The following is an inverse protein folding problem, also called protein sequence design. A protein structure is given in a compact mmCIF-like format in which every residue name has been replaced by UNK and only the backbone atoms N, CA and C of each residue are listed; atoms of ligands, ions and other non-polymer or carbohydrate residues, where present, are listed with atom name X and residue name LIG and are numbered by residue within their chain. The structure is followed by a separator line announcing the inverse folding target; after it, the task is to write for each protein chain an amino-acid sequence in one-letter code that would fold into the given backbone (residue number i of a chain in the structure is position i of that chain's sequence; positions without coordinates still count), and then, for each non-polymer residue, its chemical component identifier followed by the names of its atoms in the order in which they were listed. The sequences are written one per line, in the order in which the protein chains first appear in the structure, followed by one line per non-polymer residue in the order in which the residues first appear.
data_IF_300964779369
#
_entry.id   IF_300964779369
#
_cell.length_a   1.000
_cell.length_b   1.000
_cell.length_c   1.000
_cell.angle_alpha   90.00
_cell.angle_beta   90.00
_cell.angle_gamma   90.00
#
_symmetry.space_group_name_H-M   'P 1'
#
loop_
_entity.id
_entity.type
_entity.pdbx_description
1 polymer ?
#
# COMPACT_ATOMS: atom_id res chain seq x y z
N UNK A 1 -24.61 -4.41 -1.49
CA UNK A 1 -23.83 -4.53 -1.03
C UNK A 1 -22.76 -5.85 -1.52
N UNK A 2 -21.96 -5.71 -2.58
CA UNK A 2 -21.26 -6.98 -3.36
C UNK A 2 -20.48 -7.15 -2.18
N UNK A 3 -20.12 -8.96 -2.02
CA UNK A 3 -18.71 -9.27 -1.58
C UNK A 3 -17.70 -9.13 -2.52
N UNK A 4 -16.80 -8.75 -2.36
CA UNK A 4 -15.84 -8.59 -4.00
C UNK A 4 -14.68 -10.26 -3.65
N UNK A 5 -15.18 -11.17 -4.21
CA UNK A 5 -14.20 -12.16 -4.46
C UNK A 5 -13.05 -12.01 -4.85
N UNK A 6 -12.14 -11.53 -4.10
CA UNK A 6 -10.69 -11.14 -4.39
C UNK A 6 -9.54 -12.15 -4.49
N UNK A 7 -9.11 -12.63 -5.81
CA UNK A 7 -8.50 -13.69 -5.84
C UNK A 7 -7.18 -13.34 -4.76
N UNK A 8 -6.41 -12.21 -4.51
CA UNK A 8 -5.78 -12.01 -3.63
C UNK A 8 -6.11 -12.40 -2.08
N UNK A 9 -7.29 -12.02 -2.33
CA UNK A 9 -7.57 -12.95 -0.39
C UNK A 9 -7.82 -14.37 -0.22
N UNK A 10 -7.75 -14.70 -1.56
CA UNK A 10 -8.03 -16.45 -1.28
C UNK A 10 -7.12 -16.70 -1.50
N UNK A 11 -6.27 -16.04 -2.15
CA UNK A 11 -4.28 -17.00 -2.37
C UNK A 11 -3.53 -16.58 -1.04
N UNK A 12 -3.32 -15.12 -0.99
CA UNK A 12 -2.66 -14.94 -0.06
C UNK A 12 -2.92 -14.98 1.78
N UNK A 13 -4.37 -14.88 1.67
CA UNK A 13 -4.42 -15.18 3.53
C UNK A 13 -3.76 -16.33 4.11
N UNK A 14 -4.29 -17.56 3.29
CA UNK A 14 -2.79 -18.89 4.14
C UNK A 14 -1.62 -18.92 3.51
N UNK A 15 -1.39 -17.82 2.83
CA UNK A 15 0.20 -17.86 2.07
C UNK A 15 1.31 -16.77 3.04
N UNK A 16 0.70 -16.14 3.99
CA UNK A 16 1.13 -14.84 5.15
C UNK A 16 0.49 -14.52 5.81
N UNK A 17 0.90 -13.73 6.58
CA UNK A 17 0.95 -13.52 7.72
C UNK A 17 0.28 -11.78 7.91
N UNK A 18 0.40 -11.15 6.46
CA UNK A 18 0.02 -9.54 6.21
C UNK A 18 -1.22 -9.47 6.49
N UNK A 19 -2.31 -10.94 6.48
CA UNK A 19 -3.76 -10.71 7.48
C UNK A 19 -3.41 -10.11 8.49
N UNK A 20 -2.87 -10.24 9.25
CA UNK A 20 -3.22 -9.62 10.50
C UNK A 20 -2.71 -7.97 9.98
N UNK A 21 -1.63 -7.43 9.86
CA UNK A 21 -1.46 -5.99 9.57
C UNK A 21 -2.79 -5.21 9.06
N UNK A 22 -3.82 -5.84 8.10
CA UNK A 22 -4.63 -5.61 7.53
C UNK A 22 -5.80 -5.45 8.60
N UNK A 23 -6.07 -6.37 9.21
CA UNK A 23 -6.88 -7.03 10.43
C UNK A 23 -7.04 -5.52 11.34
N UNK A 24 -5.53 -5.59 11.67
CA UNK A 24 -5.42 -4.15 12.59
C UNK A 24 -5.83 -2.81 12.12
N UNK A 25 -5.37 -2.63 10.75
CA UNK A 25 -5.16 -1.62 9.73
C UNK A 25 -6.54 -1.37 10.01
N UNK A 26 -7.59 -2.38 9.17
CA UNK A 26 -8.76 -1.94 9.18
C UNK A 26 -9.46 -1.78 10.70
N UNK A 27 -9.58 -2.37 11.89
CA UNK A 27 -9.91 -2.25 13.12
C UNK A 27 -9.76 -0.75 13.79
N UNK A 28 -8.17 -0.21 12.86
CA UNK A 28 -7.65 1.45 13.43
C UNK A 28 -8.71 2.06 12.67
N UNK A 29 -8.56 1.96 11.72
CA UNK A 29 -9.58 2.67 10.83
C UNK A 29 -10.76 3.07 11.36
N UNK A 30 -11.77 1.66 11.75
CA UNK A 30 -12.98 1.69 12.11
C UNK A 30 -13.22 2.11 12.95
N UNK A 31 -12.34 1.90 14.54
CA UNK A 31 -11.91 3.18 16.10
C UNK A 31 -12.07 4.53 15.44
N UNK A 32 -11.24 4.84 14.42
CA UNK A 32 -10.66 6.27 14.67
C UNK A 32 -11.98 6.53 13.75
N UNK A 33 -12.53 6.03 12.80
CA UNK A 33 -14.11 7.08 12.24
C UNK A 33 -15.30 6.67 13.07
N UNK A 34 -15.69 5.61 14.24
CA UNK A 34 -16.33 5.49 15.51
C UNK A 34 -15.76 6.68 16.07
N UNK A 35 -14.65 7.68 16.36
CA UNK A 35 -14.24 8.26 17.74
C UNK A 35 -13.69 7.99 18.67
N UNK A 36 -13.67 6.48 18.69
CA UNK A 36 -12.14 5.55 19.50
C UNK A 36 -11.23 5.83 19.39
N UNK A 37 -10.31 6.84 19.27
CA UNK A 37 -9.28 7.39 18.83
C UNK A 37 -8.31 6.49 19.49
N UNK A 38 -8.38 6.23 20.79
CA UNK A 38 -7.67 5.34 21.81
C UNK A 38 -7.59 4.16 21.49
N UNK A 39 -8.42 3.46 21.22
CA UNK A 39 -8.20 1.68 20.36
C UNK A 39 -7.90 2.14 19.09
N UNK A 40 -8.10 3.38 18.35
CA UNK A 40 -7.57 3.56 17.06
C UNK A 40 -5.92 3.58 16.88
N UNK A 41 -5.47 3.91 17.81
CA UNK A 41 -4.02 4.10 18.25
C UNK A 41 -3.54 3.01 18.37
N UNK A 42 -4.37 2.18 19.48
CA UNK A 42 -3.58 0.53 19.91
C UNK A 42 -3.84 -0.30 18.53
N UNK A 43 -4.52 -0.31 17.97
CA UNK A 43 -4.79 -1.04 16.59
C UNK A 43 -3.62 -1.02 15.53
N UNK A 44 -3.22 0.44 15.45
CA UNK A 44 -2.61 0.68 14.56
C UNK A 44 -0.63 0.67 14.98
N UNK A 45 -1.08 0.30 16.20
CA UNK A 45 0.39 0.13 16.90
C UNK A 45 0.70 -1.46 16.51
N UNK A 46 -0.77 -2.10 17.26
CA UNK A 46 -0.23 -3.82 16.97
C UNK A 46 -0.04 -4.05 15.16
N UNK A 47 -0.70 -3.19 14.39
CA UNK A 47 -1.05 -3.61 12.99
C UNK A 47 0.84 -3.02 12.90
N UNK A 48 1.74 -1.70 12.85
CA UNK A 48 3.01 -1.43 12.67
C UNK A 48 3.52 -2.64 13.53
N UNK A 49 3.52 -3.34 14.73
CA UNK A 49 4.09 -4.85 15.07
C UNK A 49 4.14 -5.80 14.26
N UNK A 50 3.02 -5.65 13.30
CA UNK A 50 2.91 -7.44 12.57
C UNK A 50 3.57 -6.72 11.54
N UNK A 51 3.51 -5.45 10.80
CA UNK A 51 3.79 -5.41 9.78
C UNK A 51 4.65 -3.64 9.60
N UNK A 52 5.49 -3.09 8.92
CA UNK A 52 5.84 -1.80 8.83
C UNK A 52 5.01 -1.11 8.34
N UNK A 53 3.91 -1.38 6.86
CA UNK A 53 3.06 -0.50 6.66
C UNK A 53 2.00 0.12 6.75
N UNK A 54 1.27 -0.38 7.98
CA UNK A 54 0.16 0.33 8.62
C UNK A 54 0.62 1.80 9.10
N UNK A 55 1.85 1.78 9.49
CA UNK A 55 2.30 3.29 9.98
C UNK A 55 2.31 4.65 9.05
N UNK A 56 1.80 4.16 7.69
CA UNK A 56 1.26 5.35 6.69
C UNK A 56 -0.40 5.63 7.11
N UNK A 57 -0.76 5.28 8.44
CA UNK A 57 -2.24 6.16 8.50
C UNK A 57 -1.60 6.87 9.64
N UNK A 58 -0.91 7.05 10.31
CA UNK A 58 0.07 8.15 10.83
C UNK A 58 -0.40 9.68 10.43
N UNK A 59 0.05 9.56 9.27
CA UNK A 59 -0.09 11.47 8.72
C UNK A 59 -1.65 11.17 8.16
N UNK A 60 -2.25 9.86 8.20
CA UNK A 60 -3.27 10.59 7.60
C UNK A 60 -4.49 11.00 9.04
N UNK A 61 -4.08 10.16 10.20
CA UNK A 61 -4.43 10.98 11.53
C UNK A 61 -4.53 12.03 11.56
N UNK A 62 -3.20 12.43 11.47
CA UNK A 62 -2.48 13.82 11.90
C UNK A 62 -3.18 14.65 11.60
N UNK A 63 -3.26 14.55 10.05
CA UNK A 63 -4.12 15.86 9.12
C UNK A 63 -5.42 16.12 9.71
N UNK A 64 -6.43 14.89 10.31
CA UNK A 64 -7.61 15.44 10.54
C UNK A 64 -7.77 15.65 12.12
N UNK A 65 -6.48 16.18 12.76
CA UNK A 65 -6.85 16.16 14.32
C UNK A 65 -6.93 17.78 14.05
N UNK A 66 -7.54 18.48 14.79
CA UNK A 66 -7.71 19.79 14.77
C UNK A 66 -6.99 20.81 15.59
N UNK A 67 -6.05 19.62 16.51
CA UNK A 67 -5.64 20.36 17.83
C UNK A 67 -4.12 19.83 17.71
N UNK A 68 -2.66 20.56 18.19
CA UNK A 68 -1.42 19.62 18.23
C UNK A 68 -1.37 18.86 19.37
N UNK A 69 -2.09 19.14 20.51
CA UNK A 69 -1.58 17.78 21.19
C UNK A 69 -2.40 16.83 21.01
N UNK A 70 -3.87 16.32 20.19
CA UNK A 70 -4.57 15.77 19.79
C UNK A 70 -3.39 15.07 18.44
N UNK A 71 -2.76 16.02 17.61
CA UNK A 71 -1.94 15.50 16.56
C UNK A 71 -0.59 14.72 17.07
N UNK A 72 -0.45 14.90 17.58
CA UNK A 72 1.06 14.85 18.81
C UNK A 72 0.80 13.20 19.43
N UNK A 73 -0.62 13.02 20.32
CA UNK A 73 -1.56 11.83 20.40
C UNK A 73 -1.30 10.30 19.25
N UNK A 74 -2.08 10.98 17.90
CA UNK A 74 -2.21 10.25 17.10
C UNK A 74 -0.27 9.58 16.58
N UNK A 75 0.55 10.66 16.66
CA UNK A 75 2.05 10.44 16.35
C UNK A 75 2.25 9.39 17.30
N UNK A 76 2.22 9.66 18.22
CA UNK A 76 2.90 8.68 19.34
C UNK A 76 2.84 7.79 19.97
N UNK A 77 1.27 7.94 20.33
CA UNK A 77 0.95 6.38 21.04
C UNK A 77 0.93 4.82 20.36
N UNK A 78 0.84 5.15 18.73
CA UNK A 78 1.34 3.65 18.04
C UNK A 78 2.44 3.66 18.03
N UNK A 79 3.85 4.35 17.76
CA UNK A 79 4.88 4.63 17.99
C UNK A 79 5.36 3.67 19.60
N UNK A 80 4.56 4.47 20.44
CA UNK A 80 5.15 3.63 21.55
C UNK A 80 4.64 1.92 22.08
N UNK A 81 3.58 2.24 21.36
CA UNK A 81 3.05 0.64 21.43
C UNK A 81 3.73 -0.52 20.54
N UNK A 82 4.54 -0.25 18.99
CA UNK A 82 5.01 -0.83 18.49
C UNK A 82 6.53 -0.58 19.26
N UNK A 83 6.94 0.04 20.23
CA UNK A 83 8.33 0.33 20.60
C UNK A 83 8.46 -0.80 21.88
N UNK A 84 7.22 -0.55 22.72
CA UNK A 84 6.66 -1.63 24.10
C UNK A 84 6.65 -3.16 23.50
N UNK A 85 6.24 -3.67 21.91
CA UNK A 85 6.21 -4.73 21.64
C UNK A 85 7.76 -5.51 21.19
N UNK A 86 8.66 -4.34 20.92
CA UNK A 86 9.91 -4.75 20.73
C UNK A 86 11.32 -4.95 21.47
N UNK A 87 10.59 -3.94 22.47
CA UNK A 87 11.49 -3.60 23.58
C UNK A 87 12.39 -5.01 24.15
N UNK A 88 11.31 -6.34 24.24
CA UNK A 88 11.87 -6.57 25.20
C UNK A 88 12.55 -8.10 24.13
N UNK A 89 12.61 -7.91 22.87
CA UNK A 89 13.31 -8.37 21.48
C UNK A 89 14.67 -7.50 21.54
N UNK A 90 14.54 -6.25 21.95
CA UNK A 90 15.98 -5.42 21.74
C UNK A 90 16.89 -5.76 22.80
N UNK A 91 16.29 -5.84 24.42
CA UNK A 91 17.15 -6.11 25.34
C UNK A 91 17.33 -7.58 25.62
N UNK A 92 16.62 -8.03 24.86
CA UNK A 92 17.36 -9.48 25.02
C UNK A 92 18.57 -9.69 23.54
N UNK A 93 18.42 -9.15 22.71
CA UNK A 93 19.17 -9.08 21.87
C UNK A 93 19.09 -7.96 20.57
N UNK A 94 19.96 -7.11 21.10
CA UNK A 94 19.70 -5.72 19.54
C UNK A 94 20.36 -6.14 18.19
N UNK A 95 21.47 -7.11 18.68
CA UNK A 95 21.79 -6.97 16.83
C UNK A 95 21.14 -7.69 16.03
N UNK A 96 20.22 -8.75 16.54
CA UNK A 96 19.21 -9.65 16.03
C UNK A 96 18.44 -9.22 15.45
N UNK A 97 17.93 -8.35 16.52
CA UNK A 97 16.28 -7.54 16.09
C UNK A 97 16.75 -6.52 15.30
N UNK A 98 18.09 -5.81 15.27
CA UNK A 98 18.43 -4.81 14.33
C UNK A 98 18.87 -5.85 12.87
N UNK A 99 19.54 -6.54 12.84
CA UNK A 99 19.65 -7.23 11.76
C UNK A 99 18.62 -8.04 10.97
N UNK A 100 17.43 -7.74 11.27
CA UNK A 100 16.22 -7.67 10.77
C UNK A 100 15.94 -7.12 9.62
N UNK A 101 15.84 -5.50 10.52
CA UNK A 101 15.34 -4.35 9.26
C UNK A 101 16.82 -4.05 8.35
N UNK A 102 18.02 -4.58 8.87
CA UNK A 102 19.28 -4.38 7.69
C UNK A 102 18.77 -5.35 6.83
N UNK A 103 18.27 -6.40 6.99
CA UNK A 103 18.36 -7.70 5.61
C UNK A 103 17.08 -6.94 5.02
N UNK A 104 15.87 -6.79 5.59
CA UNK A 104 14.96 -6.38 4.46
C UNK A 104 15.40 -4.90 3.74
N UNK A 105 16.54 -3.87 4.64
CA UNK A 105 16.96 -2.57 3.97
C UNK A 105 18.13 -2.79 2.93
N UNK A 106 18.61 -4.02 2.67
CA UNK A 106 19.49 -4.50 1.75
C UNK A 106 18.92 -5.77 0.97
N UNK A 107 17.52 -5.56 0.80
CA UNK A 107 16.94 -6.90 -0.20
C UNK A 107 17.18 -6.16 -1.69
N UNK A 108 16.80 -6.86 -2.60
CA UNK A 108 16.71 -6.39 -3.89
C UNK A 108 15.11 -6.06 -4.32
N UNK A 109 15.28 -5.62 -5.42
CA UNK A 109 14.04 -5.15 -6.59
C UNK A 109 13.17 -6.69 -6.47
N UNK A 110 12.07 -6.41 -5.75
CA UNK A 110 10.96 -7.58 -6.29
C UNK A 110 9.70 -7.16 -6.49
N UNK A 111 8.89 -7.53 -7.78
CA UNK A 111 7.88 -7.36 -8.12
C UNK A 111 7.31 -5.95 -7.67
N UNK A 112 8.70 -4.94 -8.55
CA UNK A 112 8.50 -3.20 -8.40
C UNK A 112 8.94 -3.17 -9.95
N UNK A 113 8.42 -1.96 -10.75
CA UNK A 113 8.31 -1.26 -11.29
C UNK A 113 9.99 -0.87 -11.78
N UNK A 114 10.50 -0.78 -11.25
CA UNK A 114 11.87 -0.43 -11.15
C UNK A 114 12.83 -1.12 -11.64
N UNK A 115 12.56 -2.90 -11.71
CA UNK A 115 13.08 -3.51 -12.12
C UNK A 115 13.61 -3.41 -13.59
N UNK A 116 12.57 -2.61 -14.23
CA UNK A 116 12.88 -2.09 -15.73
C UNK A 116 13.87 -1.14 -15.79
N UNK A 117 14.18 -0.11 -15.35
CA UNK A 117 14.53 0.61 -15.30
C UNK A 117 16.49 0.25 -14.57
N UNK A 118 16.94 -0.68 -13.57
CA UNK A 118 17.52 -0.65 -12.61
C UNK A 118 18.23 -2.11 -12.58
N UNK A 119 18.99 -2.66 -12.32
CA UNK A 119 19.20 -4.16 -12.13
C UNK A 119 18.81 -4.38 -11.09
N UNK A 120 18.63 -6.02 -10.29
CA UNK A 120 18.30 -6.46 -9.24
C UNK A 120 18.53 -5.98 -8.05
N UNK A 121 19.69 -5.96 -7.97
CA UNK A 121 20.67 -5.91 -6.51
C UNK A 121 20.80 -4.22 -6.80
N UNK A 122 20.56 -3.41 -7.58
CA UNK A 122 21.17 -2.07 -7.95
C UNK A 122 20.49 -0.84 -6.34
N UNK A 123 21.64 -0.71 -5.76
CA UNK A 123 20.72 -0.03 -4.38
C UNK A 123 20.36 1.81 -4.42
N UNK A 124 20.68 2.18 -5.62
CA UNK A 124 19.96 3.32 -6.65
C UNK A 124 18.52 3.31 -6.88
N UNK A 125 17.82 1.92 -6.81
CA UNK A 125 16.99 2.04 -6.68
C UNK A 125 15.86 2.32 -5.62
N UNK A 126 16.64 1.87 -4.28
CA UNK A 126 16.05 2.41 -3.30
C UNK A 126 15.72 3.84 -3.11
N UNK A 127 16.86 4.77 -3.53
CA UNK A 127 16.47 6.22 -3.43
C UNK A 127 15.23 6.42 -4.27
N UNK A 128 15.38 6.09 -5.44
CA UNK A 128 14.10 6.30 -6.53
C UNK A 128 12.97 5.92 -5.95
N UNK A 129 13.11 4.84 -5.57
CA UNK A 129 11.72 4.13 -4.62
C UNK A 129 11.09 5.20 -3.77
N UNK A 130 12.59 5.82 -2.53
CA UNK A 130 11.90 6.12 -1.74
C UNK A 130 11.46 8.15 -1.93
N UNK A 131 12.01 8.64 -3.02
CA UNK A 131 11.65 9.64 -3.92
C UNK A 131 10.47 9.59 -4.87
N UNK A 132 10.05 8.25 -4.83
CA UNK A 132 8.29 8.55 -5.85
C UNK A 132 7.45 8.25 -4.63
N UNK A 133 7.90 7.57 -2.87
CA UNK A 133 7.24 7.64 -2.43
C UNK A 133 6.87 8.99 -1.80
N UNK A 134 7.88 9.10 -1.26
CA UNK A 134 7.51 10.69 -0.51
C UNK A 134 6.84 11.84 -1.36
N UNK A 135 7.08 12.11 -2.56
CA UNK A 135 6.37 12.23 -3.50
C UNK A 135 4.82 12.30 -3.93
N UNK A 136 4.28 11.28 -4.02
CA UNK A 136 3.03 10.63 -3.74
C UNK A 136 2.31 10.66 -2.52
N UNK A 137 2.92 10.42 -1.56
CA UNK A 137 2.49 10.74 -0.01
C UNK A 137 2.36 12.20 -0.22
N UNK A 138 3.09 13.16 -0.31
CA UNK A 138 2.93 14.67 -0.48
C UNK A 138 1.81 15.24 -1.58
N UNK A 139 1.97 14.68 -2.58
CA UNK A 139 1.03 14.99 -3.54
C UNK A 139 -0.41 14.12 -2.87
N UNK A 140 -0.62 13.20 -2.30
CA UNK A 140 -1.77 12.64 -2.47
C UNK A 140 -2.67 13.40 -1.12
N UNK A 141 -1.82 13.42 -0.10
CA UNK A 141 -2.10 14.30 0.97
C UNK A 141 -2.36 15.68 1.12
N UNK A 142 -1.78 16.56 0.43
CA UNK A 142 -1.73 18.01 -0.05
C UNK A 142 -2.94 17.79 -0.97
N UNK A 143 -3.48 17.49 -2.04
CA UNK A 143 -4.42 17.33 -3.03
C UNK A 143 -6.15 16.33 -2.55
N UNK A 144 -5.74 15.95 -1.63
CA UNK A 144 -6.98 15.14 -1.00
C UNK A 144 -6.96 16.56 0.04
N UNK A 145 -6.42 17.30 0.34
CA UNK A 145 -6.89 18.34 1.14
C UNK A 145 -7.40 19.49 0.86
N UNK A 146 -7.49 19.70 -0.75
CA UNK A 146 -8.16 20.49 -1.42
C UNK A 146 -9.59 20.07 -2.01
N UNK A 147 -9.79 18.74 -1.81
CA UNK A 147 -10.76 17.88 -2.45
C UNK A 147 -12.14 18.61 -1.60
N UNK A 148 -13.39 18.27 -2.07
CA UNK A 148 -14.58 18.69 -1.06
C UNK A 148 -15.01 16.70 -1.06
N UNK A 149 -15.30 16.69 -0.07
CA UNK A 149 -15.53 14.94 0.22
C UNK A 149 -16.90 15.02 0.87
N UNK A 150 -17.98 14.22 0.34
CA UNK A 150 -19.05 14.43 1.53
C UNK A 150 -19.08 14.04 2.98
N UNK A 151 -18.18 13.62 3.66
CA UNK A 151 -17.66 13.91 5.18
C UNK A 151 -16.66 13.39 5.04
N UNK A 152 -15.93 13.86 6.58
CA UNK A 152 -15.16 13.47 7.36
C UNK A 152 -14.28 12.26 7.18
N UNK A 153 -14.98 10.99 7.46
CA UNK A 153 -14.93 9.58 7.40
C UNK A 153 -14.84 9.69 5.69
N UNK A 154 -15.17 9.66 4.69
CA UNK A 154 -15.36 9.65 3.01
C UNK A 154 -14.07 10.10 2.96
N UNK A 155 -13.26 11.27 3.10
CA UNK A 155 -12.06 11.82 3.24
C UNK A 155 -10.55 11.00 3.77
N UNK A 156 -10.78 10.37 5.10
CA UNK A 156 -10.25 9.74 5.87
C UNK A 156 -9.88 8.27 5.27
N UNK A 157 -11.18 7.75 4.17
CA UNK A 157 -10.54 6.42 3.65
C UNK A 157 -10.09 6.71 2.48
N UNK A 158 -10.45 7.57 1.79
CA UNK A 158 -9.70 7.94 0.48
C UNK A 158 -8.28 8.53 0.65
N UNK A 159 -7.83 9.02 1.58
CA UNK A 159 -6.60 9.74 2.34
C UNK A 159 -5.71 8.51 2.50
N UNK A 160 -6.59 7.12 3.48
CA UNK A 160 -6.20 5.95 3.63
C UNK A 160 -5.75 4.74 2.36
N UNK A 161 -6.74 5.14 1.03
CA UNK A 161 -6.09 4.48 -0.18
C UNK A 161 -5.20 4.98 -0.69
N UNK A 162 -5.51 6.23 -0.88
CA UNK A 162 -3.55 6.93 -1.41
C UNK A 162 -2.64 7.08 -0.80
N UNK A 163 -2.39 6.89 0.65
CA UNK A 163 -1.14 6.43 1.26
C UNK A 163 -0.61 5.02 1.46
N UNK A 164 -2.06 4.28 0.78
CA UNK A 164 -1.55 2.19 0.67
C UNK A 164 -0.70 2.48 -0.68
N UNK A 165 -1.25 3.14 -1.57
CA UNK A 165 -0.96 2.91 -3.17
C UNK A 165 0.68 3.82 -3.15
N UNK A 166 0.52 4.84 -2.80
CA UNK A 166 1.74 5.20 -2.95
C UNK A 166 3.35 4.72 -2.28
N UNK A 167 2.47 3.91 -1.09
CA UNK A 167 3.73 2.97 -0.87
C UNK A 167 3.98 1.63 -1.17
N UNK A 168 2.72 0.76 -2.15
CA UNK A 168 2.93 0.39 -2.81
C UNK A 168 3.49 1.01 -4.22
N UNK A 169 3.16 1.36 -4.69
CA UNK A 169 3.74 2.16 -6.42
C UNK A 169 5.55 2.59 -5.83
N UNK A 170 5.83 3.21 -4.33
CA UNK A 170 6.90 3.93 -4.35
C UNK A 170 7.82 2.84 -3.21
N UNK A 171 7.61 1.56 -3.38
CA UNK A 171 8.48 0.63 -2.85
C UNK A 171 8.96 -0.17 -3.95
N UNK A 172 10.16 -0.93 -3.44
CA UNK A 172 11.38 -1.66 -4.40
C UNK A 172 10.98 -2.90 -4.28
N UNK A 173 10.62 -3.00 -2.82
CA UNK A 173 9.49 -5.00 -2.65
C UNK A 173 8.28 -4.48 -2.66
N UNK A 174 7.98 -5.40 -3.76
CA UNK A 174 5.90 -5.07 -3.58
C UNK A 174 5.31 -6.69 -4.29
N UNK A 175 5.72 -7.45 -2.87
CA UNK A 175 5.30 -8.77 -3.01
C UNK A 175 3.61 -9.24 -3.00
N UNK A 176 3.03 -10.21 -3.82
CA UNK A 176 1.60 -9.75 -4.10
C UNK A 176 0.96 -9.84 -2.70
N UNK A 177 0.90 -10.40 -1.76
CA UNK A 177 0.50 -10.03 -0.18
C UNK A 177 0.41 -8.66 0.17
N UNK A 178 0.69 -7.84 -0.17
CA UNK A 178 1.04 -6.80 0.45
C UNK A 178 -0.60 -5.95 -0.38
N UNK A 179 -0.55 -6.75 -1.73
CA UNK A 179 -1.87 -5.90 -2.12
C UNK A 179 -3.75 -6.19 -1.13
N UNK A 180 -3.20 -7.05 0.12
CA UNK A 180 -4.39 -7.25 0.86
C UNK A 180 -4.86 -5.90 1.08
N UNK A 181 -3.60 -5.07 1.43
CA UNK A 181 -4.07 -3.56 2.30
C UNK A 181 -5.15 -2.64 1.45
N UNK A 182 -5.48 -3.23 0.29
CA UNK A 182 -6.19 -2.25 -1.00
C UNK A 182 -7.93 -2.56 -0.70
N UNK A 183 -7.61 -3.90 -0.52
CA UNK A 183 -9.30 -4.89 -0.36
C UNK A 183 -10.04 -4.14 0.51
N UNK A 184 -10.03 -3.81 1.67
CA UNK A 184 -10.84 -3.01 2.97
C UNK A 184 -11.46 -1.64 2.02
N UNK A 185 -10.48 -1.44 1.12
CA UNK A 185 -10.43 0.27 0.85
C UNK A 185 -11.40 0.34 -0.89
N UNK A 186 -10.83 -0.61 -1.52
CA UNK A 186 -11.84 -0.77 -2.70
C UNK A 186 -13.59 -0.78 -1.93
N UNK A 187 -13.47 -1.64 -1.03
CA UNK A 187 -14.89 -2.19 -0.65
C UNK A 187 -15.32 -0.82 -0.34
N UNK A 188 -14.89 0.05 0.22
CA UNK A 188 -15.32 1.50 1.04
C UNK A 188 -15.23 2.88 0.17
N UNK A 189 -14.46 2.46 -0.96
CA UNK A 189 -14.41 3.41 -1.92
C UNK A 189 -15.76 3.24 -3.33
N UNK A 190 -16.87 3.87 -3.21
CA UNK A 190 -17.78 3.50 -4.39
C UNK A 190 -17.00 3.67 -5.71
N UNK A 191 -16.07 4.90 -5.58
CA UNK A 191 -16.21 5.61 -6.80
C UNK A 191 -14.89 4.39 -8.00
N UNK A 192 -14.28 3.40 -7.30
CA UNK A 192 -13.00 2.58 -7.81
C UNK A 192 -13.98 1.74 -9.10
N UNK A 193 -13.38 1.68 -10.25
CA UNK A 193 -14.20 1.06 -11.56
C UNK A 193 -13.75 -0.28 -10.97
N UNK A 194 -14.55 -1.46 -10.98
CA UNK A 194 -14.21 -2.81 -10.76
C UNK A 194 -13.93 -3.07 -11.38
N UNK A 195 -13.86 -3.40 -12.88
CA UNK A 195 -12.57 -3.63 -13.89
C UNK A 195 -11.59 -3.74 -13.70
N UNK A 196 -11.42 -2.49 -13.07
CA UNK A 196 -9.81 -2.16 -12.82
C UNK A 196 -9.25 -2.89 -11.84
N UNK A 197 -10.24 -3.17 -10.46
CA UNK A 197 -9.83 -3.86 -9.70
C UNK A 197 -9.58 -5.36 -10.03
N UNK A 198 -10.43 -5.92 -10.34
CA UNK A 198 -10.27 -7.38 -11.14
C UNK A 198 -9.13 -7.67 -11.90
N UNK A 199 -8.77 -6.79 -12.82
CA UNK A 199 -7.83 -6.79 -13.49
C UNK A 199 -6.71 -6.60 -12.51
N UNK A 200 -6.43 -5.29 -11.61
CA UNK A 200 -4.90 -5.63 -10.77
C UNK A 200 -5.30 -7.05 -10.00
N UNK A 201 -6.08 -7.25 -9.54
CA UNK A 201 -6.23 -8.70 -8.44
C UNK A 201 -5.96 -9.86 -9.59
N UNK A 202 -6.33 -10.20 -10.96
CA UNK A 202 -5.77 -11.20 -11.66
C UNK A 202 -4.17 -10.79 -12.04
N UNK A 203 -4.19 -10.06 -11.96
CA UNK A 203 -2.46 -10.08 -12.18
C UNK A 203 -1.82 -10.16 -10.88
N UNK A 204 -2.48 -9.56 -10.03
CA UNK A 204 -1.20 -10.21 -8.59
C UNK A 204 -1.71 -11.39 -8.40
N UNK A 205 -2.58 -12.05 -8.60
CA UNK A 205 -2.34 -13.87 -8.45
C UNK A 205 -1.89 -14.10 -9.54
N UNK A 206 -2.18 -13.94 -10.53
CA UNK A 206 -0.66 -13.82 -11.63
C UNK A 206 0.75 -14.38 -11.38
N UNK A 207 1.08 -13.65 -10.47
CA UNK A 207 2.40 -13.40 -9.86
C UNK A 207 3.36 -14.46 -9.39
N UNK A 208 2.06 -14.99 -8.19
CA UNK A 208 2.13 -16.47 -7.35
C UNK A 208 2.34 -17.37 -7.80
N UNK A 209 1.46 -17.65 -8.98
CA UNK A 209 1.35 -18.91 -10.14
C UNK A 209 2.42 -18.96 -11.14
N UNK A 210 2.95 -17.63 -11.71
CA UNK A 210 3.76 -17.63 -12.15
C UNK A 210 5.48 -17.68 -11.01
N UNK A 211 5.64 -16.95 -10.55
CA UNK A 211 6.51 -17.21 -9.27
C UNK A 211 7.18 -18.88 -9.06
N UNK A 212 6.06 -19.78 -8.72
CA UNK A 212 6.60 -20.98 -8.67
C UNK A 212 6.58 -22.08 -9.16
N UNK A 213 6.65 -21.25 -10.76
CA UNK A 213 6.58 -22.14 -12.13
C UNK A 213 7.35 -21.73 -13.06
N UNK A 214 9.12 -22.40 -12.75
CA UNK A 214 10.40 -21.75 -14.11
C UNK A 214 9.83 -22.17 -15.36
N UNK A 215 9.42 -23.08 -15.26
CA UNK A 215 8.95 -23.17 -17.24
C UNK A 215 7.76 -22.14 -17.16
N UNK A 216 6.70 -21.53 -16.25
CA UNK A 216 6.49 -20.16 -16.82
C UNK A 216 7.22 -18.49 -17.13
N UNK A 217 8.13 -18.82 -15.60
CA UNK A 217 8.47 -17.95 -15.49
C UNK A 217 10.15 -17.71 -16.19
N UNK A 218 10.48 -18.15 -16.99
CA UNK A 218 12.03 -18.24 -17.50
C UNK A 218 13.22 -18.68 -17.13
N UNK A 219 12.95 -19.44 -16.06
CA UNK A 219 13.97 -19.76 -15.26
C UNK A 219 14.16 -18.80 -13.70
N UNK A 220 13.64 -17.38 -13.93
CA UNK A 220 14.10 -17.01 -12.74
C UNK A 220 13.40 -15.54 -12.97
N UNK A 221 12.05 -15.46 -11.64
CA UNK A 221 11.04 -14.42 -11.42
C UNK A 221 11.44 -13.24 -11.05
N UNK A 222 12.94 -13.21 -11.13
CA UNK A 222 13.69 -11.48 -10.13
C UNK A 222 13.96 -10.87 -11.49
N UNK A 223 13.65 -11.32 -12.70
CA UNK A 223 14.66 -11.00 -14.07
C UNK A 223 13.36 -9.70 -14.89
N UNK A 224 14.05 -9.14 -15.47
CA UNK A 224 12.72 -8.31 -16.30
C UNK A 224 12.22 -8.34 -17.00
N UNK A 225 12.68 -9.89 -17.87
CA UNK A 225 12.36 -10.94 -18.94
C UNK A 225 10.76 -11.32 -18.14
N UNK A 226 11.18 -11.84 -16.95
CA UNK A 226 10.64 -12.72 -16.25
C UNK A 226 8.81 -12.25 -16.73
N UNK A 227 7.88 -12.90 -16.91
CA UNK A 227 6.48 -12.41 -16.92
C UNK A 227 5.59 -12.35 -15.66
N UNK A 228 6.70 -12.93 -14.36
CA UNK A 228 6.03 -12.63 -12.91
C UNK A 228 6.03 -10.84 -12.72
N UNK A 229 7.50 -10.34 -13.25
CA UNK A 229 7.63 -9.02 -13.45
C UNK A 229 6.72 -7.77 -13.97
N UNK A 230 6.40 -8.52 -15.36
CA UNK A 230 5.42 -7.33 -16.23
C UNK A 230 4.03 -7.45 -15.97
N UNK A 231 3.14 -8.86 -14.52
CA UNK A 231 2.37 -8.63 -14.28
C UNK A 231 2.44 -7.77 -12.97
N UNK A 232 3.49 -7.91 -12.43
CA UNK A 232 3.50 -7.22 -10.93
C UNK A 232 3.93 -5.44 -11.60
N UNK A 233 4.16 -4.70 -12.67
CA UNK A 233 4.55 -3.65 -12.95
C UNK A 233 3.09 -3.31 -13.28
N UNK A 234 1.93 -4.29 -14.60
CA UNK A 234 1.11 -3.77 -14.90
C UNK A 234 0.19 -3.67 -13.83
N UNK A 235 0.38 -4.35 -12.35
CA UNK A 235 -0.53 -4.16 -11.33
C UNK A 235 -0.39 -3.26 -10.70
N UNK A 236 0.42 -2.49 -10.81
CA UNK A 236 1.58 -1.02 -9.99
C UNK A 236 0.85 0.08 -10.76
N UNK A 237 1.02 -0.08 -12.50
CA UNK A 237 0.23 0.53 -13.42
C UNK A 237 -1.19 1.22 -12.91
N UNK A 238 -2.23 0.23 -12.89
CA UNK A 238 -3.29 0.06 -12.72
C UNK A 238 -3.68 1.20 -11.09
N UNK A 239 -2.72 0.55 -10.15
CA UNK A 239 -2.94 0.90 -8.74
C UNK A 239 -2.63 2.50 -8.65
N UNK A 240 -1.46 2.91 -9.74
CA UNK A 240 -1.16 4.15 -9.95
C UNK A 240 -2.43 5.41 -10.80
N UNK A 241 -2.80 4.36 -11.73
CA UNK A 241 -3.84 5.33 -12.09
C UNK A 241 -5.10 5.29 -11.56
N UNK A 242 -5.75 4.38 -10.66
CA UNK A 242 -6.79 4.41 -9.15
C UNK A 242 -6.28 5.64 -8.92
N UNK A 243 -5.03 5.85 -7.73
CA UNK A 243 -4.72 6.31 -7.23
C UNK A 243 -5.05 8.37 -7.91
N UNK A 244 -4.46 8.58 -9.30
CA UNK A 244 -4.98 9.60 -10.41
C UNK A 244 -6.25 9.63 -10.56
N UNK A 245 -6.73 8.90 -10.75
CA UNK A 245 -8.05 8.99 -10.43
C UNK A 245 -8.73 9.51 -9.53
N UNK A 246 -8.29 8.72 -8.61
CA UNK A 246 -9.22 9.08 -7.19
C UNK A 246 -8.69 10.48 -6.71
N UNK A 247 -7.73 10.89 -7.12
CA UNK A 247 -7.36 12.86 -7.06
C UNK A 247 -8.01 13.57 -7.85
N UNK A 248 -8.21 13.20 -9.32
CA UNK A 248 -9.22 14.03 -10.27
C UNK A 248 -10.05 13.27 -11.00
N UNK A 249 -11.18 12.85 -10.13
CA UNK A 249 -11.96 12.02 -11.19
C UNK A 249 -12.40 12.60 -12.60
N UNK A 250 -12.71 14.03 -12.25
CA UNK A 250 -13.42 14.13 -13.41
C UNK A 250 -12.47 15.04 -14.51
N UNK A 251 -10.92 15.30 -14.22
CA UNK A 251 -9.87 15.26 -15.39
C UNK A 251 -9.83 14.40 -15.59
N UNK A 252 -9.67 12.98 -15.33
CA UNK A 252 -9.45 11.66 -15.59
C UNK A 252 -10.08 10.82 -16.56
N UNK A 253 -11.74 11.50 -16.55
CA UNK A 253 -12.33 10.93 -17.68
C UNK A 253 -12.45 11.84 -18.69
N UNK A 254 -12.00 13.49 -18.76
CA UNK A 254 -12.00 14.33 -19.73
C UNK A 254 -10.69 13.35 -20.88
N UNK A 255 -9.25 12.97 -19.77
CA UNK A 255 -8.46 12.41 -20.19
C UNK A 255 -8.41 11.57 -21.23
N UNK A 256 -9.20 10.80 -20.66
CA UNK A 256 -9.58 9.24 -21.08
C UNK A 256 -10.13 9.14 -22.15
N UNK A 257 -11.39 10.09 -22.82
CA UNK A 257 -12.33 10.72 -23.46
C UNK A 257 -11.67 10.78 -24.51
N UNK A 258 -10.19 12.26 -24.06
CA UNK A 258 -9.66 12.30 -25.46
C UNK A 258 -8.33 11.67 -25.73
N UNK A 259 -8.37 10.82 -25.11
CA UNK A 259 -7.52 9.56 -25.46
C UNK A 259 -7.61 8.75 -26.56
N UNK A 260 -8.79 8.21 -26.32
CA UNK A 260 -9.76 7.30 -27.01
C UNK A 260 -10.00 7.62 -27.98
N UNK A 261 -10.67 9.34 -28.36
CA UNK A 261 -10.87 9.68 -29.61
C UNK A 261 -9.11 9.75 -30.19
N UNK A 262 -8.45 9.87 -30.07
CA UNK A 262 -7.15 10.28 -30.79
C UNK A 262 -6.47 8.49 -30.97
N UNK A 263 -6.88 7.65 -30.32
CA UNK A 263 -6.68 5.79 -31.25
C UNK A 263 -7.15 5.66 -31.93
N UNK A 264 -8.54 6.09 -31.90
CA UNK A 264 -9.42 6.18 -33.17
C UNK A 264 -9.53 6.73 -34.21
N UNK A 265 -8.25 7.66 -34.66
CA UNK A 265 -8.25 8.52 -35.44
C UNK A 265 -6.70 7.21 -36.22
#
# INVERSE_FOLDING_TARGET
KCFLVAPSFIMFTPYNWDIMAIAFSTASLYYYLSGDKGKADLALGLGIGAKLYPVLLIPVYILEEGDWPSRFRRFLTPLLIFAALNLPFMAANFQTWFGTWLHHARWGIEDSWLIFLFDQMDMKAHYVALAVLVYLLYKGLLESGKRSYPSRHSRVIHRAFLVSVAWLFGNYVVTPQMALMLLPLYVLIPAIPIPAIYTAEILNALIIVLWFTPELNLGNPLVRSSPVQWAAALRQLIWLSLYVYTLYPEKTRIWVRKLFQRVGE
#
